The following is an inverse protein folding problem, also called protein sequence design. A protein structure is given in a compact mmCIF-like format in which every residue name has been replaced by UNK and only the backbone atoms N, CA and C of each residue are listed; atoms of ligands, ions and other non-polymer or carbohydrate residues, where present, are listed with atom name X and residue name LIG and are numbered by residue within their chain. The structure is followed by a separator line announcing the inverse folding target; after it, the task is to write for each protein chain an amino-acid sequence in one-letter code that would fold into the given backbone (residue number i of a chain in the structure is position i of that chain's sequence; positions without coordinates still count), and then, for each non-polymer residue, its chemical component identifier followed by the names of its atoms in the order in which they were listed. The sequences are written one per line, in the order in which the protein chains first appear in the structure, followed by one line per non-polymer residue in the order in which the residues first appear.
data_IF_136366086029
#
_entry.id   IF_136366086029
#
_cell.length_a   1.000
_cell.length_b   1.000
_cell.length_c   1.000
_cell.angle_alpha   90.00
_cell.angle_beta   90.00
_cell.angle_gamma   90.00
#
_symmetry.space_group_name_H-M   'P 1'
#
loop_
_entity.id
_entity.type
_entity.pdbx_description
1 polymer ?
#
# COMPACT_ATOMS: atom_id res chain seq x y z
N UNK A 1 -23.21 -3.76 -60.70
CA UNK A 1 -22.75 -3.68 -58.87
C UNK A 1 -23.00 -2.26 -58.50
N UNK A 2 -24.09 -1.75 -57.61
CA UNK A 2 -24.42 -0.15 -57.47
C UNK A 2 -23.42 0.56 -56.13
N UNK A 3 -22.95 1.55 -56.33
CA UNK A 3 -22.02 1.97 -55.42
C UNK A 3 -22.90 2.05 -54.06
N UNK A 4 -23.74 1.90 -53.49
CA UNK A 4 -25.27 2.44 -52.58
C UNK A 4 -24.61 1.35 -51.30
N UNK A 5 -24.31 0.25 -51.70
CA UNK A 5 -24.24 -0.71 -50.36
C UNK A 5 -23.21 -0.78 -49.21
N UNK A 6 -22.21 -0.21 -49.62
CA UNK A 6 -21.04 0.09 -49.05
C UNK A 6 -20.91 0.84 -48.00
N UNK A 7 -21.59 2.01 -48.07
CA UNK A 7 -21.58 3.65 -47.10
C UNK A 7 -22.52 3.02 -45.73
N UNK A 8 -23.38 1.72 -45.56
CA UNK A 8 -24.17 1.71 -44.28
C UNK A 8 -23.77 0.88 -43.56
N UNK A 9 -22.42 -0.21 -43.83
CA UNK A 9 -22.08 -1.08 -43.11
C UNK A 9 -21.06 -0.66 -42.06
N UNK A 10 -20.53 1.23 -42.73
CA UNK A 10 -19.40 1.70 -41.85
C UNK A 10 -20.07 2.57 -40.81
N UNK A 11 -21.14 3.01 -40.81
CA UNK A 11 -21.85 3.64 -40.01
C UNK A 11 -22.33 2.90 -38.30
N UNK A 12 -22.37 1.68 -38.70
CA UNK A 12 -22.85 0.17 -37.31
C UNK A 12 -21.43 0.35 -36.64
N UNK A 13 -20.15 -0.12 -37.19
CA UNK A 13 -19.30 -0.27 -36.89
C UNK A 13 -18.82 0.74 -35.81
N UNK A 14 -18.59 1.77 -36.54
CA UNK A 14 -18.37 3.37 -35.35
C UNK A 14 -18.67 3.15 -34.32
N UNK A 15 -20.50 3.28 -34.00
CA UNK A 15 -21.34 3.27 -32.94
C UNK A 15 -21.02 2.38 -32.07
N UNK A 16 -20.75 1.05 -32.23
CA UNK A 16 -20.44 0.56 -31.31
C UNK A 16 -18.99 0.64 -30.44
N UNK A 17 -17.99 0.55 -31.04
CA UNK A 17 -16.86 0.75 -30.89
C UNK A 17 -16.20 2.14 -30.29
N UNK A 18 -17.46 3.02 -30.15
CA UNK A 18 -17.40 4.33 -29.21
C UNK A 18 -18.35 4.08 -27.86
N UNK A 19 -18.93 3.57 -27.77
CA UNK A 19 -19.74 2.97 -26.36
C UNK A 19 -18.80 1.72 -25.60
N UNK A 20 -18.17 1.13 -26.11
CA UNK A 20 -16.91 -0.10 -25.50
C UNK A 20 -15.88 0.98 -25.22
N UNK A 21 -15.72 2.01 -25.79
CA UNK A 21 -14.29 2.66 -24.97
C UNK A 21 -14.75 3.57 -23.86
N UNK A 22 -15.63 4.50 -24.01
CA UNK A 22 -15.80 5.21 -22.62
C UNK A 22 -16.29 4.20 -21.62
N UNK A 23 -17.06 3.33 -21.53
CA UNK A 23 -17.17 2.39 -20.14
C UNK A 23 -15.76 1.60 -19.84
N UNK A 24 -14.90 1.18 -20.76
CA UNK A 24 -14.09 0.76 -20.61
C UNK A 24 -12.61 1.69 -20.10
N UNK A 25 -12.71 3.31 -20.60
CA UNK A 25 -12.21 4.53 -20.37
C UNK A 25 -12.39 4.41 -18.21
N UNK A 26 -13.85 4.52 -18.53
CA UNK A 26 -14.21 4.21 -17.03
C UNK A 26 -13.44 3.58 -16.06
N UNK A 27 -13.36 2.77 -16.52
CA UNK A 27 -13.10 1.48 -15.60
C UNK A 27 -11.49 1.89 -15.45
N UNK A 28 -10.85 1.56 -16.57
CA UNK A 28 -9.57 1.90 -16.24
C UNK A 28 -9.29 2.92 -15.38
N UNK A 29 -9.46 4.24 -15.56
CA UNK A 29 -9.51 5.52 -14.69
C UNK A 29 -10.05 5.11 -12.99
N UNK A 30 -10.48 4.12 -13.15
CA UNK A 30 -11.02 3.56 -11.38
C UNK A 30 -9.74 2.26 -11.33
N UNK A 31 -9.42 2.06 -11.95
CA UNK A 31 -8.26 0.85 -11.87
C UNK A 31 -6.86 1.65 -11.49
N UNK A 32 -6.94 2.46 -11.86
CA UNK A 32 -5.26 3.41 -11.93
C UNK A 32 -5.18 3.94 -10.52
N UNK A 33 -6.46 3.91 -9.27
CA UNK A 33 -7.13 3.92 -8.06
C UNK A 33 -6.49 2.84 -6.73
N UNK A 34 -6.62 1.70 -7.59
CA UNK A 34 -6.52 0.43 -7.08
C UNK A 34 -5.12 -0.05 -7.31
N UNK A 35 -4.68 -0.32 -5.91
CA UNK A 35 -3.61 -1.17 -5.69
C UNK A 35 -4.16 -2.05 -4.95
N UNK A 36 -2.59 -3.35 -4.84
CA UNK A 36 -2.64 -4.46 -4.15
C UNK A 36 -1.43 -4.97 -3.66
N UNK A 37 -1.70 -5.30 -2.09
CA UNK A 37 -0.36 -5.80 -1.18
C UNK A 37 -0.08 -7.50 -1.52
N UNK A 38 1.06 -6.99 -1.40
CA UNK A 38 1.84 -8.50 -1.42
C UNK A 38 1.41 -9.41 -0.45
N UNK A 39 1.37 -8.71 1.37
CA UNK A 39 0.70 -9.63 2.29
C UNK A 39 -0.91 -10.15 2.09
N UNK A 40 -1.43 -9.88 1.24
CA UNK A 40 -2.89 -10.87 0.76
C UNK A 40 -2.57 -11.95 -0.05
N UNK A 41 -1.35 -12.24 -0.19
CA UNK A 41 -0.49 -13.61 -0.76
C UNK A 41 0.34 -14.14 0.23
N UNK A 42 0.10 -13.70 1.27
CA UNK A 42 1.11 -14.42 2.72
C UNK A 42 0.83 -16.12 2.63
N UNK A 43 2.14 -17.01 2.51
CA UNK A 43 2.11 -18.56 2.27
C UNK A 43 1.99 -18.87 0.75
N UNK A 44 1.88 -17.62 -0.07
CA UNK A 44 2.06 -18.34 -1.34
C UNK A 44 3.58 -17.91 -1.63
N UNK A 45 3.80 -16.90 -1.36
CA UNK A 45 5.60 -15.85 -1.14
C UNK A 45 6.35 -16.27 -0.84
N UNK A 46 7.41 -16.45 -1.30
CA UNK A 46 8.70 -16.65 -0.11
C UNK A 46 8.89 -15.64 0.35
N UNK A 47 8.86 -15.89 1.51
CA UNK A 47 9.03 -14.54 2.65
C UNK A 47 10.79 -14.60 3.42
N UNK A 48 11.35 -13.76 3.88
CA UNK A 48 12.65 -13.70 4.57
C UNK A 48 11.88 -12.90 6.04
N UNK A 49 12.11 -13.63 7.18
CA UNK A 49 11.78 -13.43 8.17
C UNK A 49 13.39 -12.75 9.17
N UNK A 50 14.10 -13.50 8.79
CA UNK A 50 15.77 -13.54 9.25
C UNK A 50 16.95 -13.89 8.59
N UNK A 51 17.31 -12.82 8.19
CA UNK A 51 18.53 -12.86 6.83
C UNK A 51 19.76 -14.04 7.14
N UNK A 52 19.64 -14.11 8.39
CA UNK A 52 20.98 -15.56 8.79
C UNK A 52 19.90 -17.27 8.64
N UNK A 53 18.62 -17.45 8.13
CA UNK A 53 18.00 -18.57 7.71
C UNK A 53 17.59 -18.65 6.00
N UNK A 54 16.99 -19.50 5.59
CA UNK A 54 16.84 -19.57 4.00
C UNK A 54 15.31 -18.62 4.35
N UNK A 55 14.98 -18.07 3.03
CA UNK A 55 13.46 -17.67 3.06
C UNK A 55 12.66 -19.13 2.98
N UNK A 56 11.51 -18.86 3.49
CA UNK A 56 10.40 -19.65 3.60
C UNK A 56 10.03 -20.22 2.69
N UNK A 57 9.60 -21.29 1.99
CA UNK A 57 9.23 -21.76 1.19
C UNK A 57 7.87 -21.02 0.56
N UNK A 58 7.41 -20.82 -0.58
CA UNK A 58 6.68 -20.34 -1.70
C UNK A 58 6.41 -20.52 -2.79
N UNK A 59 4.91 -20.65 -3.18
CA UNK A 59 4.96 -21.14 -4.82
C UNK A 59 5.03 -19.59 -5.84
N UNK A 60 4.72 -18.56 -5.20
CA UNK A 60 5.20 -17.13 -6.19
C UNK A 60 6.13 -16.60 -5.90
N UNK A 61 7.02 -16.36 -6.50
CA UNK A 61 8.05 -15.13 -6.88
C UNK A 61 7.89 -13.69 -6.20
N UNK A 62 8.09 -13.52 -5.55
CA UNK A 62 7.82 -11.49 -5.61
C UNK A 62 8.54 -11.02 -6.99
N UNK A 63 9.40 -11.71 -8.12
CA UNK A 63 9.69 -10.44 -8.88
C UNK A 63 8.66 -11.24 -10.01
N UNK A 64 7.87 -12.01 -9.62
CA UNK A 64 6.44 -12.49 -10.64
C UNK A 64 5.14 -11.40 -10.37
N UNK A 65 4.84 -11.02 -9.21
CA UNK A 65 3.88 -10.61 -8.42
C UNK A 65 3.86 -9.19 -9.52
N UNK A 66 4.24 -8.34 -9.76
CA UNK A 66 4.05 -7.07 -10.62
C UNK A 66 2.89 -8.00 -11.68
N UNK A 67 3.34 -8.80 -12.57
CA UNK A 67 3.13 -9.41 -13.76
C UNK A 67 1.90 -10.05 -13.31
N UNK A 68 1.83 -10.89 -12.28
CA UNK A 68 0.40 -11.80 -11.69
C UNK A 68 -0.65 -10.63 -11.85
N UNK A 69 -0.72 -9.45 -10.45
CA UNK A 69 -1.27 -8.06 -10.65
C UNK A 69 -1.87 -7.95 -11.65
N UNK A 70 -0.92 -7.62 -12.94
CA UNK A 70 -1.34 -6.77 -13.89
C UNK A 70 -2.09 -7.84 -15.27
N UNK A 71 -1.98 -9.06 -15.07
CA UNK A 71 -2.37 -10.20 -16.12
C UNK A 71 -3.58 -10.96 -15.39
N UNK A 72 -3.58 -10.91 -14.62
CA UNK A 72 -4.65 -11.38 -13.61
C UNK A 72 -6.11 -10.23 -13.00
N UNK A 73 -5.59 -9.26 -12.62
CA UNK A 73 -6.62 -8.44 -11.86
C UNK A 73 -6.37 -7.20 -12.66
N UNK A 74 -6.18 -6.63 -13.52
CA UNK A 74 -5.39 -5.27 -14.52
C UNK A 74 -5.39 -4.29 -13.32
N UNK A 75 -4.67 -4.89 -12.28
CA UNK A 75 -3.92 -4.18 -11.11
C UNK A 75 -2.43 -3.59 -11.23
N UNK A 76 -2.07 -2.46 -11.86
CA UNK A 76 -0.51 -1.83 -12.10
C UNK A 76 0.15 -1.18 -10.93
N UNK A 77 -0.89 -0.89 -9.80
CA UNK A 77 -0.42 -0.01 -8.38
C UNK A 77 -0.30 -1.02 -7.70
N UNK A 78 1.05 -1.94 -7.25
CA UNK A 78 2.29 -2.53 -6.64
C UNK A 78 2.41 -2.34 -4.94
N UNK A 79 1.94 -2.74 -4.20
CA UNK A 79 2.67 -3.02 -2.67
C UNK A 79 3.60 -3.85 -2.40
N UNK A 80 4.57 -3.52 -1.74
CA UNK A 80 5.32 -5.00 -1.18
C UNK A 80 5.48 -5.12 -0.32
N UNK A 81 5.25 -5.64 0.61
CA UNK A 81 6.01 -5.99 2.05
C UNK A 81 7.61 -6.34 2.16
N UNK A 82 8.62 -5.55 2.88
CA UNK A 82 9.90 -5.60 2.48
C UNK A 82 10.43 -7.18 2.90
N UNK A 83 9.78 -8.00 3.76
CA UNK A 83 9.68 -9.43 3.92
C UNK A 83 9.73 -10.55 3.01
N UNK A 84 9.43 -9.99 1.44
CA UNK A 84 9.24 -10.71 0.60
C UNK A 84 9.86 -10.72 -0.42
N UNK A 85 11.22 -9.67 -0.03
CA UNK A 85 12.18 -9.22 -1.02
C UNK A 85 13.32 -10.41 -0.36
N UNK A 86 13.84 -11.11 -1.47
CA UNK A 86 14.66 -11.78 -0.79
C UNK A 86 16.39 -11.94 -0.84
N UNK A 87 16.38 -10.47 -0.93
CA UNK A 87 17.79 -9.84 -0.57
C UNK A 87 17.75 -8.59 -0.40
N UNK A 88 18.69 -7.62 0.08
CA UNK A 88 18.86 -6.20 -0.10
C UNK A 88 20.03 -6.02 -1.09
N UNK A 89 20.99 -6.95 -1.88
CA UNK A 89 21.37 -6.32 -2.87
C UNK A 89 21.04 -6.16 -4.30
N UNK A 90 21.92 -4.34 -3.90
CA UNK A 90 21.36 -3.16 -5.32
C UNK A 90 20.70 -3.79 -6.75
N UNK A 91 21.63 -4.91 -6.94
CA UNK A 91 21.64 -5.68 -8.25
C UNK A 91 19.99 -6.93 -8.27
N UNK A 92 19.16 -6.89 -7.03
CA UNK A 92 18.36 -7.74 -7.08
C UNK A 92 17.32 -6.42 -6.98
N UNK A 93 17.32 -5.32 -6.36
CA UNK A 93 16.29 -4.41 -6.41
C UNK A 93 16.38 -3.40 -8.11
N UNK A 94 17.09 -3.76 -8.70
CA UNK A 94 17.63 -3.10 -10.48
C UNK A 94 16.50 -4.24 -11.03
N UNK A 95 16.98 -5.40 -10.44
CA UNK A 95 15.43 -6.71 -11.18
C UNK A 95 14.77 -6.30 -11.08
N UNK A 96 13.99 -6.29 -10.08
CA UNK A 96 12.68 -5.95 -9.36
C UNK A 96 11.98 -4.91 -9.90
N UNK A 97 12.77 -3.88 -10.62
CA UNK A 97 12.22 -2.41 -11.39
C UNK A 97 11.95 -2.61 -12.71
N UNK A 98 12.93 -3.59 -13.46
CA UNK A 98 12.65 -4.10 -14.16
C UNK A 98 11.57 -4.81 -14.79
N UNK A 99 11.21 -5.68 -13.70
CA UNK A 99 9.65 -6.59 -13.60
C UNK A 99 8.43 -5.86 -13.00
N UNK A 100 8.77 -4.33 -12.40
CA UNK A 100 7.69 -3.29 -12.73
C UNK A 100 7.25 -2.71 -14.01
N UNK A 101 8.61 -2.09 -14.65
CA UNK A 101 8.40 -1.89 -15.97
C UNK A 101 7.86 -2.30 -17.10
N UNK A 102 8.58 -4.18 -16.96
CA UNK A 102 7.59 -5.25 -18.39
C UNK A 102 6.52 -5.20 -17.88
N UNK A 103 6.03 -4.93 -16.56
CA UNK A 103 4.25 -5.24 -16.12
C UNK A 103 3.48 -3.82 -16.16
N UNK A 104 4.20 -2.99 -16.96
CA UNK A 104 3.50 -1.22 -16.90
C UNK A 104 2.92 -1.46 -15.33
N UNK A 105 3.77 -1.66 -14.20
CA UNK A 105 3.04 -1.39 -13.00
C UNK A 105 4.32 -0.40 -12.20
N UNK A 106 3.94 -0.05 -11.22
CA UNK A 106 4.67 0.43 -10.31
C UNK A 106 4.26 0.27 -8.73
N UNK A 107 5.61 0.76 -8.11
CA UNK A 107 5.38 0.59 -6.62
C UNK A 107 4.61 1.72 -6.36
N UNK A 108 3.95 1.73 -4.44
CA UNK A 108 3.07 2.89 -4.40
C UNK A 108 3.64 3.12 -3.33
N UNK A 109 3.93 1.83 -2.31
CA UNK A 109 4.02 2.04 -0.86
C UNK A 109 5.18 0.44 -0.45
N UNK A 110 5.89 0.57 0.70
CA UNK A 110 6.45 -0.57 1.02
C UNK A 110 6.27 -0.38 2.81
N UNK A 111 5.28 -1.46 3.08
CA UNK A 111 5.19 -1.56 4.59
C UNK A 111 6.57 -2.46 4.98
N UNK A 112 6.90 -1.77 6.18
CA UNK A 112 8.30 -2.33 7.20
C UNK A 112 7.79 -3.12 8.27
N UNK A 113 8.13 -4.51 8.17
CA UNK A 113 8.02 -5.25 9.40
C UNK A 113 9.47 -5.95 9.82
N UNK A 114 9.96 -4.25 11.13
CA UNK A 114 11.69 -4.61 10.84
C UNK A 114 11.83 -5.77 11.91
N UNK A 115 11.17 -6.18 13.23
CA UNK A 115 11.15 -7.28 13.77
C UNK A 115 11.80 -8.86 12.96
N UNK A 116 12.18 -8.90 12.08
CA UNK A 116 13.35 -9.58 11.03
C UNK A 116 14.59 -9.82 11.44
N UNK A 117 15.08 -8.40 12.47
CA UNK A 117 16.67 -8.46 12.56
C UNK A 117 17.43 -9.00 13.76
N UNK A 118 16.71 -10.15 14.01
CA UNK A 118 16.88 -11.31 15.14
C UNK A 118 16.32 -10.92 16.79
N UNK A 119 15.86 -9.84 16.49
CA UNK A 119 15.44 -8.74 18.12
C UNK A 119 13.89 -9.57 18.15
N UNK A 120 13.97 -9.73 19.75
CA UNK A 120 12.73 -10.46 19.93
C UNK A 120 11.53 -9.42 20.50
N UNK A 121 10.60 -9.34 19.10
CA UNK A 121 9.56 -8.13 19.51
C UNK A 121 9.37 -7.04 18.63
N UNK A 122 8.73 -6.01 18.28
CA UNK A 122 9.07 -5.38 17.49
C UNK A 122 10.07 -3.72 17.18
N UNK A 123 10.57 -4.04 16.48
CA UNK A 123 11.50 -3.11 16.10
C UNK A 123 11.19 -1.41 15.64
N UNK A 124 10.91 -0.88 15.88
CA UNK A 124 10.11 0.07 15.70
C UNK A 124 11.07 2.17 16.07
N UNK A 125 10.86 2.41 15.05
CA UNK A 125 11.49 3.56 15.05
C UNK A 125 10.67 4.51 16.12
N UNK A 126 10.18 4.04 16.75
CA UNK A 126 8.79 5.00 18.27
C UNK A 126 8.99 4.09 19.26
N UNK A 127 10.38 3.33 19.00
CA UNK A 127 10.32 2.48 20.30
C UNK A 127 10.42 3.46 21.27
N UNK A 128 9.94 3.33 22.78
CA UNK A 128 10.85 3.76 24.07
C UNK A 128 11.95 3.42 24.20
N UNK A 129 12.75 2.55 23.81
CA UNK A 129 13.93 1.75 24.25
C UNK A 129 15.10 2.65 23.13
N UNK A 130 16.09 3.54 23.34
CA UNK A 130 16.76 4.29 22.77
C UNK A 130 17.88 3.56 21.72
N UNK A 131 18.17 2.04 22.42
CA UNK A 131 19.23 1.14 21.39
C UNK A 131 17.82 0.59 20.42
N UNK A 132 16.73 -0.03 20.23
CA UNK A 132 16.19 -0.28 19.56
C UNK A 132 15.76 0.52 18.64
N UNK A 133 15.00 1.86 18.90
CA UNK A 133 14.73 2.84 18.11
C UNK A 133 15.83 3.15 17.29
N UNK A 134 17.38 3.35 17.71
CA UNK A 134 18.85 3.78 17.08
C UNK A 134 18.68 2.78 15.73
N UNK A 135 18.28 1.62 16.78
CA UNK A 135 18.50 0.29 14.74
C UNK A 135 17.86 0.28 14.22
N UNK A 136 16.32 0.70 14.16
CA UNK A 136 15.09 0.45 13.65
C UNK A 136 15.17 1.40 12.82
N UNK A 137 15.75 3.20 13.06
CA UNK A 137 16.07 3.74 12.65
C UNK A 137 17.01 3.55 11.29
N UNK A 138 18.27 3.10 11.55
CA UNK A 138 19.36 2.51 10.71
C UNK A 138 18.71 1.57 9.39
N UNK A 139 17.84 0.34 10.19
CA UNK A 139 17.13 -0.08 8.83
C UNK A 139 15.96 0.34 8.02
N UNK A 140 15.37 1.19 9.04
CA UNK A 140 14.28 2.18 7.73
C UNK A 140 15.13 2.49 6.72
N UNK A 141 16.37 3.85 7.33
CA UNK A 141 17.63 4.18 6.31
C UNK A 141 17.76 3.16 5.00
N UNK A 142 18.50 2.06 5.14
CA UNK A 142 18.19 1.12 4.44
C UNK A 142 17.59 0.69 3.49
N UNK A 143 16.06 0.64 3.69
CA UNK A 143 14.81 0.51 3.25
C UNK A 143 14.45 1.45 2.37
N UNK A 144 14.53 2.92 3.07
CA UNK A 144 14.33 3.91 1.98
C UNK A 144 15.10 3.98 1.02
N UNK A 145 16.76 3.59 1.14
CA UNK A 145 17.65 3.51 0.01
C UNK A 145 16.80 2.35 -1.31
N UNK A 146 16.36 1.48 -0.82
CA UNK A 146 16.26 -0.03 -1.91
C UNK A 146 14.88 0.77 -2.57
N UNK A 147 13.80 1.38 -1.82
CA UNK A 147 12.65 1.90 -2.12
C UNK A 147 12.96 3.61 -2.99
N UNK A 148 13.93 3.98 -2.63
CA UNK A 148 14.30 5.15 -3.89
C UNK A 148 14.56 4.22 -5.36
N UNK A 149 15.72 3.15 -4.84
CA UNK A 149 16.05 2.80 -6.51
C UNK A 149 14.99 1.95 -7.23
N UNK A 150 13.32 1.43 -7.07
CA UNK A 150 12.45 0.90 -7.71
C UNK A 150 10.95 2.08 -7.87
N UNK A 151 11.50 3.30 -7.60
CA UNK A 151 10.77 4.63 -7.62
C UNK A 151 9.70 4.39 -7.02
N UNK A 152 9.53 3.47 -5.49
CA UNK A 152 8.66 3.70 -4.08
C UNK A 152 8.62 4.68 -4.05
N UNK A 153 7.12 5.94 -3.48
CA UNK A 153 7.01 6.96 -3.14
C UNK A 153 7.01 6.89 -1.38
N UNK A 154 6.60 5.99 -0.84
CA UNK A 154 6.45 5.96 0.42
C UNK A 154 7.39 4.38 1.20
N UNK A 155 7.71 4.55 2.56
CA UNK A 155 7.98 3.41 3.20
C UNK A 155 7.36 3.41 4.61
N UNK A 156 6.38 2.48 5.07
CA UNK A 156 5.61 2.58 5.97
C UNK A 156 6.20 1.70 7.35
N UNK A 157 7.08 2.12 8.33
CA UNK A 157 8.08 1.57 9.14
C UNK A 157 6.62 1.08 10.42
N UNK A 158 6.55 0.18 11.13
CA UNK A 158 5.49 -0.28 11.91
C UNK A 158 5.84 0.24 13.33
N UNK A 159 5.21 1.43 13.84
CA UNK A 159 5.19 2.05 14.69
C UNK A 159 5.07 1.74 15.81
N UNK A 160 4.47 0.50 16.35
CA UNK A 160 4.12 -0.32 17.35
C UNK A 160 2.68 0.37 18.07
N UNK A 161 3.05 0.37 19.18
CA UNK A 161 2.04 0.78 20.42
C UNK A 161 2.33 2.38 20.80
N UNK A 162 1.49 3.55 19.90
CA UNK A 162 2.15 5.09 20.68
C UNK A 162 0.63 5.22 21.75
N UNK A 163 1.49 4.73 22.66
CA UNK A 163 1.33 4.72 24.35
C UNK A 163 1.06 6.44 24.44
N UNK A 164 -0.22 6.71 25.60
CA UNK A 164 0.26 8.17 26.39
C UNK A 164 1.98 8.14 27.00
N UNK A 165 2.29 9.06 27.33
CA UNK A 165 3.70 9.64 27.78
C UNK A 165 4.66 10.77 27.34
N UNK A 166 5.76 10.48 27.22
CA UNK A 166 6.77 11.35 26.22
C UNK A 166 6.85 11.19 24.67
N UNK A 167 6.41 11.33 23.80
CA UNK A 167 6.70 10.82 21.89
C UNK A 167 7.68 11.96 21.54
N UNK A 168 8.22 13.00 22.29
CA UNK A 168 9.20 13.39 21.60
C UNK A 168 10.73 12.75 20.97
N UNK A 169 11.03 11.10 21.84
CA UNK A 169 11.84 10.59 21.32
C UNK A 169 11.32 9.79 19.44
N UNK A 170 9.91 9.29 19.59
CA UNK A 170 9.29 8.96 18.44
C UNK A 170 8.94 9.97 17.26
N UNK A 171 8.68 10.99 17.74
CA UNK A 171 8.59 12.35 16.93
C UNK A 171 9.94 12.60 16.20
N UNK A 172 10.86 12.52 16.93
CA UNK A 172 12.71 12.91 16.97
C UNK A 172 13.07 12.20 15.52
N UNK A 173 12.36 10.93 16.30
CA UNK A 173 13.02 9.93 14.77
C UNK A 173 12.16 9.51 13.44
N UNK A 174 11.33 10.38 13.67
CA UNK A 174 10.33 10.11 12.56
C UNK A 174 10.38 11.36 11.58
N UNK A 175 11.31 12.18 12.35
CA UNK A 175 11.78 14.08 11.29
C UNK A 175 12.66 13.13 10.75
N UNK A 176 14.01 12.69 11.57
CA UNK A 176 14.82 12.33 11.09
C UNK A 176 14.75 11.28 9.61
N UNK A 177 14.08 10.25 9.79
CA UNK A 177 13.33 9.40 9.12
C UNK A 177 12.60 10.16 7.63
N UNK A 178 12.01 11.13 7.83
CA UNK A 178 11.48 12.20 6.91
C UNK A 178 12.33 12.66 5.98
N UNK A 179 13.18 13.22 6.77
CA UNK A 179 13.98 14.65 6.13
C UNK A 179 15.49 13.58 5.40
N UNK A 180 15.60 12.24 5.87
CA UNK A 180 15.68 11.72 4.83
C UNK A 180 15.78 10.92 3.58
N UNK A 181 14.67 10.45 3.86
CA UNK A 181 13.78 9.84 2.74
C UNK A 181 13.32 11.47 1.54
N UNK A 182 12.58 12.41 2.41
CA UNK A 182 12.68 13.73 1.17
C UNK A 182 13.93 14.07 0.17
N UNK A 183 15.33 13.81 0.79
CA UNK A 183 15.96 13.92 0.32
C UNK A 183 16.21 12.99 -1.00
N UNK A 184 15.63 11.59 -1.24
CA UNK A 184 15.80 10.68 -1.83
C UNK A 184 14.17 10.25 -2.55
N UNK A 185 13.48 11.62 -2.55
CA UNK A 185 12.03 11.25 -3.07
C UNK A 185 11.45 10.15 -2.36
N UNK A 186 11.51 9.22 -0.94
CA UNK A 186 10.81 8.94 -0.25
C UNK A 186 9.87 9.64 0.37
N UNK A 187 8.59 9.41 0.80
CA UNK A 187 7.92 9.47 2.60
C UNK A 187 7.69 8.73 3.25
N UNK A 188 7.81 9.21 4.56
CA UNK A 188 7.19 8.16 5.56
C UNK A 188 5.94 8.65 5.94
N UNK A 189 4.95 7.08 6.35
CA UNK A 189 3.97 6.96 6.38
C UNK A 189 3.62 6.29 7.54
N UNK A 190 2.33 6.26 7.89
CA UNK A 190 2.06 5.52 9.41
C UNK A 190 0.51 5.38 8.86
N UNK A 191 0.02 4.16 9.90
CA UNK A 191 -1.19 3.62 9.42
C UNK A 191 -1.92 3.68 11.23
N UNK A 192 -3.36 3.79 11.61
CA UNK A 192 -3.56 3.08 13.04
C UNK A 192 -3.57 2.08 13.19
N UNK A 193 -2.82 1.82 14.16
CA UNK A 193 -2.45 -0.14 14.59
C UNK A 193 -2.60 -0.23 15.91
N UNK A 194 -2.28 -1.76 16.27
CA UNK A 194 -2.92 -1.90 17.82
C UNK A 194 -3.85 -0.98 18.79
N UNK A 195 -2.87 -0.43 19.37
CA UNK A 195 -3.90 0.36 20.47
C UNK A 195 -3.83 2.02 20.85
N UNK A 196 -2.77 2.51 20.00
CA UNK A 196 -2.18 3.67 19.65
C UNK A 196 -3.61 4.61 18.87
N UNK A 197 -4.43 5.21 20.39
CA UNK A 197 -5.31 6.30 19.74
C UNK A 197 -5.31 7.12 18.54
N UNK A 198 -6.46 7.49 17.80
CA UNK A 198 -6.56 8.31 16.71
C UNK A 198 -5.65 9.22 16.92
N UNK A 199 -6.01 10.35 17.69
CA UNK A 199 -5.45 11.44 18.03
C UNK A 199 -3.80 11.70 18.09
N UNK A 200 -3.45 10.98 18.99
CA UNK A 200 -2.45 10.66 19.58
C UNK A 200 -1.21 10.07 18.52
N UNK A 201 -1.87 9.52 17.19
CA UNK A 201 -1.44 9.30 16.21
C UNK A 201 -0.91 10.32 15.06
N UNK A 202 -2.30 10.88 15.14
CA UNK A 202 -2.26 11.96 14.21
C UNK A 202 -1.69 13.67 14.59
N UNK A 203 -1.76 13.54 15.99
CA UNK A 203 -0.42 14.59 16.30
C UNK A 203 0.75 13.95 16.28
N UNK A 204 1.34 12.70 16.05
CA UNK A 204 3.13 12.26 15.82
C UNK A 204 3.14 12.60 14.70
N UNK A 205 1.87 12.48 13.55
CA UNK A 205 2.18 12.52 11.90
C UNK A 205 2.27 14.18 12.01
N UNK A 206 1.55 15.19 12.44
CA UNK A 206 1.53 16.64 12.38
C UNK A 206 3.02 16.58 12.82
N UNK A 207 3.07 16.72 14.02
CA UNK A 207 4.57 17.28 14.19
C UNK A 207 5.75 16.56 13.84
N UNK A 208 6.01 15.35 13.46
CA UNK A 208 7.37 14.84 12.45
C UNK A 208 6.82 15.33 11.50
N UNK A 209 5.78 16.33 10.38
CA UNK A 209 6.11 16.10 8.94
C UNK A 209 6.00 14.79 8.21
N UNK A 210 5.45 13.89 8.65
CA UNK A 210 5.13 12.49 7.72
C UNK A 210 3.65 12.81 7.69
N UNK A 211 3.40 11.63 6.91
CA UNK A 211 2.23 11.23 6.21
C UNK A 211 1.07 10.28 7.26
N UNK A 212 -0.29 10.51 6.54
CA UNK A 212 -0.85 8.86 7.29
C UNK A 212 -1.41 7.91 5.53
N UNK A 213 -1.11 6.79 6.26
CA UNK A 213 -1.90 5.59 5.34
C UNK A 213 -3.21 5.24 6.26
N UNK A 214 -4.65 6.10 5.92
CA UNK A 214 -5.92 5.94 6.37
C UNK A 214 -6.31 4.38 6.04
N UNK A 215 -5.84 3.24 7.16
CA UNK A 215 -6.27 1.84 7.02
C UNK A 215 -8.05 1.98 7.27
N UNK A 216 -8.67 2.01 6.47
CA UNK A 216 -10.45 1.83 7.01
C UNK A 216 -10.84 0.55 7.85
N UNK A 217 -10.10 -0.51 8.16
CA UNK A 217 -10.06 -1.59 8.71
C UNK A 217 -9.52 -1.48 10.08
N UNK A 218 -8.69 -0.45 10.35
CA UNK A 218 -7.99 -0.62 11.72
C UNK A 218 -8.49 -0.07 12.90
N UNK A 219 -9.54 0.79 12.83
CA UNK A 219 -10.17 1.84 13.73
C UNK A 219 -11.34 0.81 14.81
N UNK A 220 -11.07 -0.55 15.06
CA UNK A 220 -11.94 -1.08 15.51
C UNK A 220 -13.40 -1.04 15.59
N UNK A 221 -14.23 0.04 15.39
CA UNK A 221 -15.91 -0.06 15.02
C UNK A 221 -16.05 0.71 14.42
N UNK A 222 -17.66 1.63 13.73
CA UNK A 222 -17.81 2.02 13.07
C UNK A 222 -17.56 3.69 13.08
N UNK A 223 -17.96 3.98 14.63
CA UNK A 223 -18.02 5.64 15.42
C UNK A 223 -16.39 5.53 14.74
N UNK A 224 -15.49 5.27 15.60
CA UNK A 224 -14.15 5.24 15.40
C UNK A 224 -13.54 5.15 14.18
N UNK A 225 -13.93 4.48 13.37
CA UNK A 225 -13.65 4.48 11.46
C UNK A 225 -13.98 5.83 10.53
N UNK A 226 -15.10 6.58 11.26
CA UNK A 226 -15.76 7.70 10.59
C UNK A 226 -14.82 8.49 11.12
N UNK A 227 -14.87 8.70 12.32
CA UNK A 227 -13.99 10.07 12.53
C UNK A 227 -12.63 9.63 12.70
N UNK A 228 -12.11 8.46 12.54
CA UNK A 228 -10.39 8.39 12.36
C UNK A 228 -10.15 8.53 10.87
N UNK A 229 -11.10 8.24 9.53
CA UNK A 229 -11.04 8.46 8.54
C UNK A 229 -10.77 10.14 8.37
N UNK A 230 -11.84 10.87 8.85
CA UNK A 230 -12.09 12.04 8.68
C UNK A 230 -10.72 13.24 9.17
N UNK A 231 -10.07 12.40 10.58
CA UNK A 231 -9.03 13.08 10.97
C UNK A 231 -7.66 12.78 9.58
N UNK A 232 -7.72 12.21 9.39
CA UNK A 232 -6.06 11.30 8.56
C UNK A 232 -6.21 11.44 7.24
N UNK A 233 -7.42 11.31 6.50
CA UNK A 233 -7.28 11.46 5.19
C UNK A 233 -6.73 12.65 4.38
N UNK A 234 -6.90 14.08 5.24
CA UNK A 234 -6.04 15.51 5.36
C UNK A 234 -4.51 15.53 5.31
N UNK A 235 -3.97 14.19 5.57
CA UNK A 235 -2.73 13.73 6.25
C UNK A 235 -2.34 12.86 5.30
N UNK A 236 -3.08 12.23 4.15
CA UNK A 236 -2.97 10.96 3.30
C UNK A 236 -2.07 11.60 1.94
N UNK A 237 -1.31 11.06 1.46
CA UNK A 237 -0.79 11.24 0.41
C UNK A 237 -0.03 9.89 -1.07
N UNK A 238 -0.10 9.25 -0.25
CA UNK A 238 0.27 8.15 -1.25
C UNK A 238 -1.06 6.92 -1.23
N UNK A 239 -0.99 6.50 -0.47
CA UNK A 239 -2.23 5.39 -0.33
C UNK A 239 -3.08 5.39 0.99
N UNK A 240 -4.31 4.53 0.75
CA UNK A 240 -5.11 4.11 1.94
C UNK A 240 -4.99 2.86 1.42
N UNK A 241 -5.05 1.80 2.59
CA UNK A 241 -5.31 0.42 2.88
C UNK A 241 -6.93 0.35 3.26
N UNK A 242 -7.32 -0.65 2.25
CA UNK A 242 -8.85 -0.65 2.30
C UNK A 242 -9.02 -2.55 2.89
N UNK A 243 -10.02 -2.69 3.44
CA UNK A 243 -10.12 -3.82 4.00
C UNK A 243 -11.96 -4.21 4.41
N UNK A 244 -11.93 -5.53 3.30
CA UNK A 244 -13.80 -6.07 3.46
C UNK A 244 -13.68 -6.34 5.23
N UNK A 245 -14.74 -5.84 5.65
CA UNK A 245 -15.10 -5.78 7.31
C UNK A 245 -16.45 -5.35 7.33
N UNK A 246 -17.19 -5.95 6.90
CA UNK A 246 -18.55 -5.47 7.11
C UNK A 246 -19.45 -5.67 8.36
N UNK A 247 -18.72 -6.79 9.42
CA UNK A 247 -19.48 -6.35 10.89
C UNK A 247 -18.33 -5.64 11.41
N UNK A 248 -17.79 -4.24 11.17
CA UNK A 248 -16.84 -3.55 12.12
C UNK A 248 -17.32 -1.71 11.14
N UNK A 249 -17.84 -1.66 9.91
CA UNK A 249 -17.83 -0.76 9.48
C UNK A 249 -18.52 -1.13 7.80
N UNK A 250 -19.17 0.08 7.62
CA UNK A 250 -19.73 0.33 6.31
C UNK A 250 -18.84 0.68 5.18
N UNK A 251 -18.18 -0.09 4.70
CA UNK A 251 -17.03 0.21 3.59
C UNK A 251 -17.68 1.35 2.36
N UNK A 252 -18.43 1.48 2.06
CA UNK A 252 -19.53 2.31 1.19
C UNK A 252 -19.31 3.93 1.49
N UNK A 253 -19.78 3.82 3.02
CA UNK A 253 -19.32 5.23 3.79
C UNK A 253 -18.23 5.25 3.93
N UNK A 254 -17.20 4.78 4.24
CA UNK A 254 -15.89 4.93 4.66
C UNK A 254 -15.36 5.29 2.73
N UNK A 255 -15.59 4.67 2.15
CA UNK A 255 -14.71 5.26 0.44
C UNK A 255 -15.74 6.85 0.49
N UNK A 256 -16.67 6.96 0.77
CA UNK A 256 -17.34 8.36 0.73
C UNK A 256 -16.61 9.01 1.29
N UNK A 257 -16.52 9.18 2.68
CA UNK A 257 -15.49 9.92 3.29
C UNK A 257 -14.39 10.27 3.11
N UNK A 258 -13.67 9.23 1.99
CA UNK A 258 -12.20 9.24 1.18
C UNK A 258 -12.44 10.54 0.17
N UNK A 259 -13.51 10.07 -0.76
CA UNK A 259 -13.95 11.37 -1.69
C UNK A 259 -14.01 12.38 -1.04
N UNK A 260 -15.32 12.99 0.05
CA UNK A 260 -15.78 14.00 0.74
C UNK A 260 -13.80 14.77 1.02
N UNK A 261 -13.08 14.19 1.72
CA UNK A 261 -11.98 14.53 2.22
C UNK A 261 -10.91 14.82 1.03
N UNK A 262 -11.25 14.28 -0.39
CA UNK A 262 -10.89 14.78 -1.57
C UNK A 262 -9.69 13.70 -1.90
N UNK A 263 -9.10 12.60 -1.61
CA UNK A 263 -8.45 12.20 -1.69
C UNK A 263 -8.17 11.98 -2.85
N UNK A 264 -6.77 11.49 -3.25
CA UNK A 264 -6.25 11.88 -4.60
C UNK A 264 -5.27 10.23 -4.98
N UNK A 265 -4.76 9.97 -3.77
CA UNK A 265 -4.07 8.45 -3.90
C UNK A 265 -4.55 6.65 -4.26
N UNK A 266 -3.68 5.65 -4.15
CA UNK A 266 -4.22 4.87 -3.99
C UNK A 266 -4.74 3.83 -3.66
N UNK A 267 -5.76 3.33 -3.60
CA UNK A 267 -7.05 2.44 -2.34
C UNK A 267 -5.96 1.16 -2.75
N UNK A 268 -5.06 1.00 -1.79
CA UNK A 268 -4.43 -0.43 -1.63
C UNK A 268 -5.32 -1.37 -0.92
N UNK A 269 -5.20 -2.41 -0.98
CA UNK A 269 -6.07 -3.99 -0.98
C UNK A 269 -5.48 -4.26 0.09
N UNK A 270 -6.27 -4.96 1.07
CA UNK A 270 -5.38 -5.89 2.19
C UNK A 270 -6.42 -6.58 2.08
N UNK A 271 -6.31 -7.83 2.12
CA UNK A 271 -7.10 -9.24 2.24
C UNK A 271 -6.44 -9.99 2.96
N UNK A 272 -7.10 -11.12 3.87
CA UNK A 272 -6.42 -12.46 4.16
C UNK A 272 -7.51 -13.69 3.92
N UNK A 273 -6.74 -14.56 4.65
CA UNK A 273 -7.42 -16.02 4.27
C UNK A 273 -6.79 -16.99 3.60
N UNK A 274 -7.81 -18.29 3.07
CA UNK A 274 -7.08 -19.48 2.70
C UNK A 274 -7.08 -19.68 0.95
N UNK A 275 -7.82 -18.46 0.57
CA UNK A 275 -8.23 -18.51 -0.88
C UNK A 275 -7.75 -16.77 -0.97
N UNK A 276 -6.21 -16.33 -1.73
CA UNK A 276 -6.34 -15.47 -1.49
C UNK A 276 -6.38 -14.76 -2.94
N UNK A 277 -6.38 -15.67 -4.33
CA UNK A 277 -6.48 -15.43 -5.13
C UNK A 277 -8.81 -14.55 -5.22
N UNK A 278 -9.20 -15.52 -4.47
CA UNK A 278 -11.12 -15.51 -4.70
C UNK A 278 -10.94 -14.23 -4.03
N UNK A 279 -10.49 -13.76 -3.19
CA UNK A 279 -10.71 -12.73 -1.84
C UNK A 279 -10.19 -11.86 -2.55
N UNK A 280 -8.64 -11.46 -3.62
CA UNK A 280 -8.49 -10.67 -3.69
C UNK A 280 -9.28 -10.19 -4.66
N UNK A 281 -10.08 -11.02 -5.51
CA UNK A 281 -11.26 -10.75 -6.41
C UNK A 281 -11.95 -9.92 -5.91
N UNK A 282 -12.74 -10.61 -4.88
CA UNK A 282 -14.08 -9.89 -4.50
C UNK A 282 -13.54 -8.54 -3.57
N UNK A 283 -12.81 -8.34 -3.08
CA UNK A 283 -12.46 -6.66 -2.47
C UNK A 283 -12.27 -6.07 -3.90
N UNK A 284 -11.91 -6.31 -4.72
CA UNK A 284 -11.66 -5.25 -6.24
C UNK A 284 -13.41 -5.38 -6.55
N UNK A 285 -13.73 -6.24 -6.82
CA UNK A 285 -15.03 -6.04 -7.22
C UNK A 285 -16.19 -5.06 -6.29
N UNK A 286 -15.96 -5.15 -5.47
CA UNK A 286 -16.74 -4.24 -4.21
C UNK A 286 -15.85 -2.98 -4.24
N UNK A 287 -14.74 -2.55 -4.23
CA UNK A 287 -13.79 -1.21 -4.50
C UNK A 287 -14.29 -0.67 -5.40
N UNK A 288 -14.31 -1.57 -6.66
CA UNK A 288 -14.60 -0.57 -8.01
C UNK A 288 -16.31 -0.53 -8.42
N UNK A 289 -17.24 -0.94 -7.52
CA UNK A 289 -18.44 -0.76 -7.16
C UNK A 289 -18.57 0.71 -6.61
N UNK A 290 -18.03 1.23 -5.91
CA UNK A 290 -17.48 2.26 -4.78
C UNK A 290 -16.68 3.37 -5.12
N UNK A 291 -15.86 3.25 -6.32
CA UNK A 291 -15.55 4.11 -6.78
C UNK A 291 -15.85 4.80 -8.00
#
# INVERSE_FOLDING_TARGET
MKRRDFLIGSMAAASVTAYGTAQDTVLMSKLDRVGAMSGNFDGLLKEVRDWSQPAAPGELDIMDFPSMLSSRYHIHNVEVQQIHFLSMEPSYFDKFHARLQKANSRMVNMPLELDQSGYKGIISPCSPDPQIRAHAIDLTKQWIDRSAMIECPSVMPNQGALLEGDLTPAIDALKQLADYGAAKGVSIILEPRGKTPVDTLVKVIKEAGIYANPDIGNFGNEENTERGLRLMYPLAKTVSHVKWNPERFNFATAIGISKEMGFKGVYSMETGGPEPYAMQQQLLDYLLMNL
#
